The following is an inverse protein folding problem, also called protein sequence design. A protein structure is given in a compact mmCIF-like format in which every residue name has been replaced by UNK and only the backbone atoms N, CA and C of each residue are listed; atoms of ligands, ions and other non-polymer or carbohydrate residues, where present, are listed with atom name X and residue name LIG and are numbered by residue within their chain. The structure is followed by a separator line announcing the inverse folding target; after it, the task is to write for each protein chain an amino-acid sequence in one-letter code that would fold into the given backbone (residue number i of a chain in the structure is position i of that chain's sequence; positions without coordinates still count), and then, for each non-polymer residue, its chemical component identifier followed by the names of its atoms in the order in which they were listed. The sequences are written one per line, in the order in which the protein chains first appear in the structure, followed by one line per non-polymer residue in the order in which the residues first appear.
data_IF_256974021572
#
_entry.id   IF_256974021572
#
_cell.length_a   1.000
_cell.length_b   1.000
_cell.length_c   1.000
_cell.angle_alpha   90.00
_cell.angle_beta   90.00
_cell.angle_gamma   90.00
#
_symmetry.space_group_name_H-M   'P 1'
#
loop_
_entity.id
_entity.type
_entity.pdbx_description
1 polymer ?
#
# COMPACT_ATOMS: atom_id res chain seq x y z
N UNK A 1 -4.22 1.70 2.64
CA UNK A 1 -2.96 1.27 3.70
C UNK A 1 -3.77 0.36 5.12
N UNK A 2 -4.29 0.95 5.65
CA UNK A 2 -4.60 0.22 7.01
C UNK A 2 -5.42 -1.28 6.73
N UNK A 3 -6.69 -1.02 6.04
CA UNK A 3 -7.36 -2.34 5.76
C UNK A 3 -6.36 -3.50 5.03
N UNK A 4 -5.57 -2.86 3.46
CA UNK A 4 -4.86 -4.05 3.31
C UNK A 4 -3.52 -4.48 4.31
N UNK A 5 -3.12 -3.95 5.12
CA UNK A 5 -1.54 -4.57 5.84
C UNK A 5 -2.58 -5.10 6.89
N UNK A 6 -3.63 -4.84 7.63
CA UNK A 6 -4.62 -5.68 8.37
C UNK A 6 -4.65 -7.42 7.62
N UNK A 7 -5.38 -7.12 6.39
CA UNK A 7 -5.31 -8.12 5.43
C UNK A 7 -3.87 -8.64 5.69
N UNK A 8 -2.69 -8.62 4.78
CA UNK A 8 -1.64 -9.27 4.65
C UNK A 8 -1.01 -9.75 5.82
N UNK A 9 -1.12 -8.49 6.94
CA UNK A 9 -0.35 -8.88 8.26
C UNK A 9 -1.32 -10.32 9.51
N UNK A 10 -2.34 -10.24 9.07
CA UNK A 10 -3.24 -11.01 9.57
C UNK A 10 -2.80 -13.06 9.05
N UNK A 11 -2.67 -12.79 7.61
CA UNK A 11 -2.27 -13.88 6.64
C UNK A 11 -0.69 -14.50 6.76
N UNK A 12 0.20 -13.24 7.28
CA UNK A 12 1.48 -13.59 8.22
C UNK A 12 1.76 -14.36 9.26
N UNK A 13 0.51 -13.47 9.95
CA UNK A 13 0.57 -14.24 11.52
C UNK A 13 -0.20 -15.68 12.00
N UNK A 14 -0.97 -16.15 10.73
CA UNK A 14 -1.85 -17.46 11.33
C UNK A 14 -1.00 -18.90 11.37
N UNK A 15 -1.48 -18.92 12.13
CA UNK A 15 -0.70 -20.11 12.93
C UNK A 15 0.58 -20.17 13.74
N UNK A 16 1.61 -19.00 13.31
CA UNK A 16 2.54 -18.41 14.19
C UNK A 16 2.34 -18.36 15.75
N UNK A 17 3.30 -19.44 16.67
CA UNK A 17 3.07 -18.85 18.58
C UNK A 17 3.45 -17.53 18.57
N UNK A 18 2.73 -16.46 18.73
CA UNK A 18 2.84 -15.38 19.41
C UNK A 18 3.61 -15.29 20.53
N UNK A 19 4.18 -16.68 21.65
CA UNK A 19 5.06 -16.59 22.20
C UNK A 19 6.65 -16.59 21.94
N UNK A 20 6.87 -17.07 20.65
CA UNK A 20 8.27 -17.05 19.91
C UNK A 20 8.12 -15.83 19.08
N UNK A 21 9.14 -14.86 19.55
CA UNK A 21 9.73 -13.77 19.54
C UNK A 21 10.30 -13.78 18.15
N UNK A 22 11.42 -14.82 17.83
CA UNK A 22 11.66 -15.33 16.64
C UNK A 22 10.52 -15.55 14.99
N UNK A 23 9.69 -16.53 15.40
CA UNK A 23 8.76 -16.64 14.78
C UNK A 23 7.53 -15.55 14.42
N UNK A 24 7.39 -14.49 15.31
CA UNK A 24 6.53 -13.56 14.98
C UNK A 24 7.57 -12.13 14.44
N UNK A 25 8.74 -12.08 14.80
CA UNK A 25 9.68 -11.31 14.08
C UNK A 25 9.93 -11.38 12.30
N UNK A 26 9.90 -12.74 12.05
CA UNK A 26 9.78 -13.18 10.63
C UNK A 26 8.55 -13.28 9.93
N UNK A 27 7.48 -13.47 10.55
CA UNK A 27 6.12 -13.03 10.18
C UNK A 27 6.18 -11.81 9.98
N UNK A 28 6.20 -10.66 10.91
CA UNK A 28 6.46 -8.99 10.27
C UNK A 28 7.37 -9.09 9.32
N UNK A 29 8.08 -9.09 9.51
CA UNK A 29 9.05 -9.20 8.36
C UNK A 29 8.89 -9.43 6.70
N UNK A 30 8.19 -10.54 6.86
CA UNK A 30 7.81 -11.23 5.80
C UNK A 30 6.65 -10.40 5.47
N UNK A 31 5.83 -10.07 6.18
CA UNK A 31 5.05 -8.68 5.68
C UNK A 31 5.44 -7.77 5.34
N UNK A 32 6.43 -7.04 6.13
CA UNK A 32 6.73 -5.68 5.99
C UNK A 32 7.33 -5.57 4.89
N UNK A 33 8.33 -6.84 4.17
CA UNK A 33 9.52 -6.28 3.28
C UNK A 33 9.18 -6.22 1.81
N UNK A 34 7.90 -6.84 1.74
CA UNK A 34 6.97 -6.54 0.36
C UNK A 34 6.22 -4.77 0.21
N UNK A 35 5.59 -4.35 1.46
CA UNK A 35 5.19 -3.46 1.68
C UNK A 35 5.84 -2.12 1.38
N UNK A 36 6.99 -2.21 1.83
CA UNK A 36 7.60 -1.52 2.33
C UNK A 36 7.65 -0.15 0.51
N UNK A 37 8.06 -0.45 -0.82
CA UNK A 37 7.86 0.70 -1.63
C UNK A 37 6.10 0.88 -1.81
N UNK A 38 5.53 -0.01 -1.87
CA UNK A 38 4.13 0.78 -1.85
C UNK A 38 3.51 2.10 -0.82
N UNK A 39 3.93 1.40 0.59
CA UNK A 39 3.68 1.88 1.54
C UNK A 39 4.62 3.45 1.84
N UNK A 40 5.82 3.71 0.99
CA UNK A 40 6.59 4.70 0.67
C UNK A 40 5.87 5.65 -0.24
N UNK A 41 5.40 5.14 -1.25
CA UNK A 41 5.13 5.20 -2.72
C UNK A 41 3.80 6.71 -2.00
N UNK A 42 2.85 5.83 -1.12
CA UNK A 42 1.52 6.82 -1.08
C UNK A 42 1.79 7.71 0.06
N UNK A 43 2.58 7.42 0.84
CA UNK A 43 2.97 8.57 1.71
C UNK A 43 3.83 9.31 0.87
N UNK A 44 4.47 9.49 0.34
CA UNK A 44 5.63 10.38 -0.04
C UNK A 44 4.43 11.46 -1.25
N UNK A 45 3.68 10.14 -1.86
CA UNK A 45 2.46 10.86 -2.94
C UNK A 45 0.91 11.82 -2.32
N UNK A 46 0.87 11.58 -1.04
CA UNK A 46 0.34 11.74 -0.18
C UNK A 46 0.74 13.32 0.08
N UNK A 47 2.34 13.46 0.79
CA UNK A 47 3.00 14.52 1.26
C UNK A 47 3.04 15.34 0.23
N UNK A 48 3.56 15.40 -0.93
CA UNK A 48 3.94 16.18 -2.04
C UNK A 48 2.86 16.89 -2.58
N UNK A 49 1.81 16.28 -3.11
CA UNK A 49 0.60 16.67 -3.21
C UNK A 49 -0.18 17.44 -2.18
N UNK A 50 -0.04 17.22 -0.82
CA UNK A 50 -0.26 18.40 0.20
C UNK A 50 0.22 19.55 0.19
N UNK A 51 1.66 19.30 0.36
CA UNK A 51 2.35 20.46 0.29
C UNK A 51 2.00 21.31 -0.94
N UNK A 52 2.05 20.84 -2.43
CA UNK A 52 1.19 21.49 -3.82
C UNK A 52 0.11 22.14 -3.50
N UNK A 53 -0.94 21.35 -2.62
CA UNK A 53 -2.27 22.42 -2.97
C UNK A 53 -2.06 23.18 -1.67
N UNK A 54 -1.79 22.88 -0.45
CA UNK A 54 -2.01 23.48 0.58
C UNK A 54 -0.43 24.51 0.92
N UNK A 55 0.25 24.25 0.13
CA UNK A 55 1.70 25.55 0.97
C UNK A 55 1.95 25.76 -0.30
N UNK A 56 1.63 25.94 -1.50
CA UNK A 56 2.48 27.10 -2.20
C UNK A 56 2.26 28.51 -1.65
N UNK A 57 3.56 29.05 -2.34
CA UNK A 57 3.62 30.39 -2.11
C UNK A 57 2.68 31.38 -3.12
N UNK A 58 2.15 32.32 -2.51
CA UNK A 58 1.27 33.41 -2.89
C UNK A 58 1.52 33.44 -4.19
N UNK A 59 2.73 33.59 -5.06
CA UNK A 59 2.72 33.91 -6.54
C UNK A 59 3.42 32.60 -7.86
N UNK A 60 2.99 31.67 -6.40
CA UNK A 60 3.43 30.23 -7.12
C UNK A 60 1.87 29.30 -6.92
N UNK A 61 1.17 30.29 -6.12
CA UNK A 61 -0.88 29.54 -6.18
C UNK A 61 -1.06 29.68 -7.44
N UNK A 62 -1.09 30.76 -7.99
CA UNK A 62 -1.53 31.26 -10.04
C UNK A 62 -0.82 30.24 -10.86
N UNK A 63 0.34 29.78 -10.97
CA UNK A 63 1.12 28.85 -11.25
C UNK A 63 0.29 27.56 -11.46
N UNK A 64 0.43 26.91 -10.28
CA UNK A 64 -0.33 25.74 -9.18
C UNK A 64 -1.59 25.75 -10.05
N UNK A 65 -2.81 26.56 -9.41
CA UNK A 65 -4.15 26.45 -10.61
C UNK A 65 -3.92 26.59 -11.98
N UNK A 66 -3.14 27.30 -12.67
CA UNK A 66 -3.40 27.17 -14.38
C UNK A 66 -2.69 25.60 -14.34
N UNK A 67 -1.39 25.22 -13.78
CA UNK A 67 -1.58 23.87 -14.26
C UNK A 67 -2.63 22.44 -13.86
N UNK A 68 -2.81 22.92 -12.64
CA UNK A 68 -3.37 21.71 -11.88
C UNK A 68 -5.33 21.70 -13.04
N UNK A 69 -5.87 23.00 -12.99
CA UNK A 69 -6.77 23.34 -13.95
C UNK A 69 -7.11 22.93 -15.00
N UNK A 70 -5.98 23.65 -15.75
CA UNK A 70 -6.13 23.14 -17.14
C UNK A 70 -4.78 22.57 -18.12
N UNK A 71 -4.47 21.60 -17.40
CA UNK A 71 -3.48 20.17 -17.86
C UNK A 71 -4.30 18.88 -17.19
N UNK A 72 -4.02 17.59 -17.77
CA UNK A 72 -4.42 16.60 -17.11
C UNK A 72 -3.63 16.36 -15.88
N UNK A 73 -2.66 16.70 -15.62
CA UNK A 73 -1.56 16.17 -14.66
C UNK A 73 -1.91 15.62 -13.15
N UNK A 74 -3.27 16.46 -13.11
CA UNK A 74 -4.35 15.79 -11.73
C UNK A 74 -4.90 14.46 -11.85
N UNK A 75 -5.53 14.49 -13.20
CA UNK A 75 -6.15 13.71 -13.64
C UNK A 75 -5.22 12.24 -13.56
N UNK A 76 -4.05 12.09 -14.58
CA UNK A 76 -3.08 11.62 -14.81
C UNK A 76 -2.77 10.77 -13.12
N UNK A 77 -2.26 11.71 -12.61
CA UNK A 77 -1.89 11.63 -10.85
C UNK A 77 -2.85 10.59 -9.89
N UNK A 78 -3.80 11.22 -10.12
CA UNK A 78 -5.04 11.02 -9.04
C UNK A 78 -5.87 10.04 -9.76
N UNK A 79 -6.67 10.74 -10.72
CA UNK A 79 -7.90 9.92 -11.40
C UNK A 79 -8.00 9.14 -11.67
N UNK A 80 -6.05 8.44 -12.47
CA UNK A 80 -5.99 7.27 -12.92
C UNK A 80 -5.15 6.47 -12.40
N UNK A 81 -4.06 7.16 -12.06
CA UNK A 81 -2.97 6.41 -10.83
C UNK A 81 -3.48 5.81 -9.93
N UNK A 82 -4.40 6.31 -9.11
CA UNK A 82 -4.66 6.00 -7.66
C UNK A 82 -5.75 4.97 -7.93
N UNK A 83 -7.15 4.35 -8.50
CA UNK A 83 -7.53 3.37 -9.16
C UNK A 83 -6.81 2.38 -9.87
N UNK A 84 -5.36 2.84 -10.47
CA UNK A 84 -4.50 1.83 -10.92
C UNK A 84 -3.88 0.87 -10.11
N UNK A 85 -3.39 1.80 -9.22
CA UNK A 85 -2.67 1.24 -8.22
C UNK A 85 -4.02 0.22 -7.42
N UNK A 86 -5.42 0.63 -7.08
CA UNK A 86 -6.18 -0.14 -6.02
C UNK A 86 -5.86 -1.75 -6.64
N UNK A 87 -6.55 -1.51 -7.60
CA UNK A 87 -6.74 -2.76 -8.70
C UNK A 87 -5.17 -3.71 -8.67
N UNK A 88 -4.25 -3.13 -8.89
CA UNK A 88 -2.99 -3.65 -8.48
C UNK A 88 -2.88 -4.42 -7.00
N UNK A 89 -3.57 -3.69 -5.75
CA UNK A 89 -3.70 -4.02 -4.88
C UNK A 89 -4.27 -5.38 -4.29
N UNK A 90 -5.65 -5.04 -5.14
CA UNK A 90 -6.25 -6.39 -4.85
C UNK A 90 -5.72 -7.79 -5.90
N UNK A 91 -5.23 -7.56 -6.79
CA UNK A 91 -4.12 -8.42 -7.13
C UNK A 91 -3.33 -9.24 -6.16
N UNK A 92 -2.53 -8.35 -5.46
CA UNK A 92 -1.81 -8.69 -4.77
C UNK A 92 -2.03 -9.98 -3.58
N UNK A 93 -3.63 -8.71 -2.40
CA UNK A 93 -4.54 -9.72 -1.72
C UNK A 93 -4.41 -11.06 -2.30
N UNK A 94 -5.39 -11.20 -3.65
CA UNK A 94 -5.80 -12.31 -4.24
C UNK A 94 -4.30 -13.54 -4.30
N UNK A 95 -3.26 -13.04 -4.69
CA UNK A 95 -1.82 -13.79 -4.62
C UNK A 95 -1.59 -14.26 -3.16
N UNK A 96 -2.01 -13.44 -2.47
CA UNK A 96 -1.66 -13.95 -0.75
C UNK A 96 -2.72 -14.36 -0.20
N UNK A 97 -4.28 -14.19 -1.00
CA UNK A 97 -4.77 -15.88 -0.34
C UNK A 97 -4.89 -17.17 -0.60
N UNK A 98 -4.09 -17.17 -2.19
CA UNK A 98 -4.10 -18.44 -2.61
C UNK A 98 -2.88 -19.14 -2.04
N UNK A 99 -1.78 -18.25 -1.69
CA UNK A 99 -0.38 -18.60 -0.79
C UNK A 99 -0.90 -19.22 0.43
N UNK A 100 -1.99 -18.47 1.16
CA UNK A 100 -2.18 -18.79 2.50
C UNK A 100 -2.91 -20.04 2.65
N UNK A 101 -3.90 -20.28 1.61
CA UNK A 101 -5.00 -21.69 1.29
C UNK A 101 -4.00 -22.65 0.90
N UNK A 102 -3.13 -22.53 -0.08
CA UNK A 102 -1.84 -23.17 0.11
C UNK A 102 -1.16 -24.02 1.41
N UNK A 103 -0.95 -23.04 2.10
CA UNK A 103 -0.26 -23.26 3.09
C UNK A 103 -0.99 -24.03 4.51
N UNK A 104 -1.84 -23.81 4.15
CA UNK A 104 -3.06 -24.49 5.19
C UNK A 104 -3.84 -25.81 4.37
N UNK A 105 -4.06 -26.10 3.29
CA UNK A 105 -4.26 -27.38 2.86
C UNK A 105 -3.23 -28.46 3.06
N UNK A 106 -1.71 -27.85 2.72
CA UNK A 106 -0.27 -28.83 2.83
C UNK A 106 -0.30 -28.93 4.92
N UNK A 107 -0.70 -28.22 5.56
CA UNK A 107 -1.46 -28.70 6.84
C UNK A 107 -2.21 -30.07 7.41
N UNK A 108 -2.81 -30.53 6.37
CA UNK A 108 -3.74 -31.05 6.56
C UNK A 108 -3.65 -32.89 5.83
N UNK A 109 -2.41 -32.90 5.77
CA UNK A 109 -2.19 -34.06 5.27
C UNK A 109 -0.76 -34.49 5.51
N UNK A 110 -0.19 -33.66 6.96
CA UNK A 110 1.22 -34.53 7.42
C UNK A 110 0.53 -34.73 8.91
#
# INVERSE_FOLDING_TARGET
MATEDGYFIGRRLAGVDLRDHHAVRRALQAYETPRKPHTARQSQQAFILGKVFHHAPRPLQVVRDLILDHTPLLQKAVGEASPAEIVKQIAEIDAAEQAFQAALGGRATG
#
